data_IF_616255521924
#
_entry.id   IF_616255521924
#
_cell.length_a   1.000
_cell.length_b   1.000
_cell.length_c   1.000
_cell.angle_alpha   90.00
_cell.angle_beta   90.00
_cell.angle_gamma   90.00
#
_symmetry.space_group_name_H-M   'P 1'
#
loop_
_entity.id
_entity.type
_entity.pdbx_description
1 polymer ?
#
# COMPACT_ATOMS: atom_id res chain seq x y z
N UNK A 1 -38.86 53.25 1.32
CA UNK A 1 -39.25 52.12 0.58
C UNK A 1 -38.63 50.66 0.14
N UNK A 2 -37.37 51.13 -0.01
CA UNK A 2 -36.53 49.99 -0.46
C UNK A 2 -35.51 49.56 0.41
N UNK A 3 -35.03 50.30 1.83
CA UNK A 3 -34.65 49.57 3.01
C UNK A 3 -35.51 48.77 3.88
N UNK A 4 -36.75 49.03 3.55
CA UNK A 4 -37.70 48.31 4.45
C UNK A 4 -38.05 47.21 3.93
N UNK A 5 -37.97 46.64 2.52
CA UNK A 5 -38.22 45.51 1.96
C UNK A 5 -37.22 44.63 1.72
N UNK A 6 -36.00 45.05 1.72
CA UNK A 6 -34.62 44.58 2.29
C UNK A 6 -34.55 43.81 3.57
N UNK A 7 -35.16 44.93 4.48
CA UNK A 7 -35.24 44.03 5.82
C UNK A 7 -36.79 42.77 6.23
N UNK A 8 -37.48 42.87 5.27
CA UNK A 8 -38.46 42.16 5.06
C UNK A 8 -38.12 40.89 4.51
N UNK A 9 -37.43 40.43 3.55
CA UNK A 9 -36.70 39.34 2.47
C UNK A 9 -35.97 38.88 3.43
N UNK A 10 -35.08 39.63 4.61
CA UNK A 10 -33.75 39.08 5.56
C UNK A 10 -34.91 38.56 6.72
N UNK A 11 -35.93 38.78 6.95
CA UNK A 11 -36.18 38.06 7.87
C UNK A 11 -36.85 36.75 7.74
N UNK A 12 -37.82 36.91 6.35
CA UNK A 12 -38.16 35.89 5.94
C UNK A 12 -37.08 34.41 5.53
N UNK A 13 -36.23 34.91 5.11
CA UNK A 13 -35.09 33.73 5.37
C UNK A 13 -34.53 32.75 6.74
N UNK A 14 -35.03 33.79 7.82
CA UNK A 14 -34.44 32.78 9.10
C UNK A 14 -35.53 32.00 9.33
N UNK A 15 -36.76 32.54 8.81
CA UNK A 15 -38.18 31.57 9.27
C UNK A 15 -37.96 29.89 8.15
N UNK A 16 -37.52 29.78 7.46
CA UNK A 16 -37.38 28.53 6.20
C UNK A 16 -36.94 27.73 6.82
N UNK A 17 -35.70 27.95 8.27
CA UNK A 17 -34.73 26.77 8.78
C UNK A 17 -34.82 26.34 9.44
N UNK A 18 -36.34 26.26 10.37
CA UNK A 18 -37.21 25.82 10.92
C UNK A 18 -37.86 24.41 10.65
N UNK A 19 -38.21 24.57 9.49
CA UNK A 19 -39.63 23.51 9.15
C UNK A 19 -38.93 21.88 8.68
N UNK A 20 -37.90 21.57 8.94
CA UNK A 20 -37.65 20.63 8.88
C UNK A 20 -37.43 19.36 10.03
N UNK A 21 -38.15 19.03 11.00
CA UNK A 21 -38.30 18.13 12.47
C UNK A 21 -39.72 17.53 12.35
N UNK A 22 -40.19 16.56 11.33
CA UNK A 22 -41.00 15.78 11.29
C UNK A 22 -40.61 14.36 11.80
N UNK A 23 -40.66 14.05 12.95
CA UNK A 23 -40.77 12.86 13.31
C UNK A 23 -41.50 11.87 12.89
N UNK A 24 -41.56 10.59 11.98
CA UNK A 24 -41.99 9.57 11.44
C UNK A 24 -41.51 8.72 12.25
N UNK A 25 -43.01 8.02 12.71
CA UNK A 25 -43.77 7.18 13.46
C UNK A 25 -42.96 5.57 13.38
N UNK A 26 -42.19 5.28 14.50
CA UNK A 26 -41.62 4.07 14.46
C UNK A 26 -42.78 2.72 14.03
N UNK A 27 -42.28 2.09 13.32
CA UNK A 27 -42.47 0.47 13.23
C UNK A 27 -42.04 -0.13 13.69
N UNK A 28 -42.52 -1.10 14.60
CA UNK A 28 -41.92 -2.33 15.32
C UNK A 28 -41.59 -3.27 14.48
N UNK A 29 -40.43 -3.72 13.81
CA UNK A 29 -39.66 -4.78 13.41
C UNK A 29 -38.92 -4.91 14.36
N UNK A 30 -38.77 -6.43 15.04
CA UNK A 30 -37.13 -7.26 15.31
C UNK A 30 -36.26 -6.73 15.64
N UNK A 31 -35.63 -6.35 16.42
CA UNK A 31 -34.16 -5.64 16.91
C UNK A 31 -33.61 -7.15 16.97
N UNK A 32 -32.74 -8.11 16.07
CA UNK A 32 -31.36 -8.77 16.29
C UNK A 32 -30.65 -7.60 16.73
N UNK A 33 -29.97 -7.74 18.51
CA UNK A 33 -29.38 -7.54 18.83
C UNK A 33 -27.67 -7.40 18.80
N UNK A 34 -27.38 -6.51 17.66
CA UNK A 34 -26.12 -6.35 17.40
C UNK A 34 -25.17 -5.95 18.31
N UNK A 35 -24.68 -6.19 18.88
CA UNK A 35 -23.75 -5.73 20.01
C UNK A 35 -23.06 -4.24 20.30
N UNK A 36 -23.39 -3.18 20.79
CA UNK A 36 -23.26 -2.05 20.92
C UNK A 36 -21.32 -1.76 20.75
N UNK A 37 -21.08 -2.01 19.54
CA UNK A 37 -19.62 -1.33 18.78
C UNK A 37 -19.25 0.04 19.15
N UNK A 38 -18.43 0.33 19.83
CA UNK A 38 -18.62 1.92 20.19
C UNK A 38 -18.07 2.35 18.89
N UNK A 39 -18.95 3.27 18.36
CA UNK A 39 -18.74 4.41 17.23
C UNK A 39 -17.06 4.43 17.05
N UNK A 40 -16.45 3.82 16.52
CA UNK A 40 -15.05 4.32 15.89
C UNK A 40 -15.57 5.53 15.43
N UNK A 41 -14.06 6.39 16.01
CA UNK A 41 -14.22 8.12 14.67
C UNK A 41 -13.21 7.67 13.87
N UNK A 42 -13.86 8.56 12.86
CA UNK A 42 -13.34 8.87 11.72
C UNK A 42 -11.75 8.66 11.73
N UNK A 43 -11.16 7.36 10.67
CA UNK A 43 -9.38 7.15 10.78
C UNK A 43 -9.17 7.23 9.21
N UNK A 44 -8.36 7.70 9.15
CA UNK A 44 -7.81 8.23 7.73
C UNK A 44 -6.57 7.35 7.85
N UNK A 45 -6.52 6.05 6.89
CA UNK A 45 -5.08 5.42 7.27
C UNK A 45 -4.40 5.71 5.83
N UNK A 46 -3.13 5.42 5.45
CA UNK A 46 -2.21 4.79 4.73
C UNK A 46 -1.27 3.97 4.11
N UNK A 47 -1.90 3.49 2.97
CA UNK A 47 -1.30 2.03 2.87
C UNK A 47 -0.01 2.39 1.73
N UNK A 48 1.02 1.77 2.05
CA UNK A 48 2.03 1.81 1.37
C UNK A 48 2.04 0.45 0.50
N UNK A 49 2.16 0.68 -0.33
CA UNK A 49 2.65 0.07 -1.87
C UNK A 49 3.24 -0.29 -2.86
N UNK A 50 3.64 -0.34 -4.28
CA UNK A 50 4.95 0.01 -4.53
C UNK A 50 5.29 0.45 -5.93
N UNK A 51 6.07 0.42 -6.79
CA UNK A 51 5.62 0.53 -8.01
C UNK A 51 4.35 0.34 -8.60
N UNK A 52 3.60 1.36 -9.48
CA UNK A 52 2.88 1.23 -10.33
C UNK A 52 2.80 0.38 -11.18
N UNK A 53 3.96 -0.25 -12.11
CA UNK A 53 3.84 -1.46 -12.39
C UNK A 53 3.89 -2.77 -12.49
N UNK A 54 4.04 -2.88 -10.53
CA UNK A 54 4.07 -3.84 -10.15
C UNK A 54 2.94 -4.13 -9.76
N UNK A 55 2.44 -5.86 -8.65
CA UNK A 55 1.48 -6.66 -8.43
C UNK A 55 1.50 -5.81 -7.51
N UNK A 56 2.10 -5.60 -6.11
CA UNK A 56 2.08 -5.18 -4.68
C UNK A 56 1.00 -3.44 -5.03
N UNK A 57 1.39 -2.87 -5.92
CA UNK A 57 0.52 -1.65 -5.99
C UNK A 57 -0.88 -1.96 -6.48
N UNK A 58 -1.67 -3.06 -7.61
CA UNK A 58 -2.55 -3.05 -7.62
C UNK A 58 -3.76 -3.69 -6.14
N UNK A 59 -2.79 -4.83 -5.66
CA UNK A 59 -2.92 -5.75 -4.49
C UNK A 59 -3.43 -4.80 -3.63
N UNK A 60 -2.75 -3.89 -2.94
CA UNK A 60 -2.52 -2.78 -1.76
C UNK A 60 -3.77 -1.88 -2.11
N UNK A 61 -3.76 -1.19 -3.54
CA UNK A 61 -5.40 -0.39 -3.51
C UNK A 61 -6.47 -1.34 -3.55
N UNK A 62 -6.81 -2.74 -3.90
CA UNK A 62 -7.74 -3.70 -3.61
C UNK A 62 -8.28 -3.67 -2.10
N UNK A 63 -6.90 -4.14 -1.64
CA UNK A 63 -6.99 -3.99 -0.09
C UNK A 63 -7.45 -2.70 0.95
N UNK A 64 -7.02 -1.67 0.16
CA UNK A 64 -7.55 -0.09 0.82
C UNK A 64 -8.87 0.27 0.46
N UNK A 65 -9.07 -0.06 -0.76
CA UNK A 65 -10.67 -0.01 -1.35
C UNK A 65 -11.81 -0.91 -0.73
N UNK A 66 -11.54 -2.08 -0.29
CA UNK A 66 -11.92 -3.26 1.07
C UNK A 66 -12.06 -2.45 2.36
N UNK A 67 -11.10 -2.69 2.68
CA UNK A 67 -11.15 -1.50 4.01
C UNK A 67 -12.14 0.11 3.99
N UNK A 68 -12.08 0.53 3.26
CA UNK A 68 -13.08 1.94 3.01
C UNK A 68 -14.33 1.67 2.96
N UNK A 69 -14.58 0.47 1.99
CA UNK A 69 -16.25 0.38 1.75
C UNK A 69 -16.85 -1.00 3.00
N UNK A 70 -16.29 -1.28 3.40
CA UNK A 70 -16.84 -2.60 4.44
C UNK A 70 -16.13 -2.23 5.87
N UNK A 71 -15.62 -1.40 6.40
CA UNK A 71 -15.04 -0.59 7.70
C UNK A 71 -15.69 0.12 8.38
N UNK A 72 -16.84 0.46 8.78
CA UNK A 72 -17.06 1.89 9.32
C UNK A 72 -16.18 2.70 9.90
N UNK A 73 -16.03 4.19 9.58
CA UNK A 73 -15.14 4.91 9.73
C UNK A 73 -13.61 5.00 9.45
N UNK A 74 -13.73 4.33 8.75
CA UNK A 74 -12.23 3.88 8.00
C UNK A 74 -12.42 4.60 6.49
N UNK A 75 -11.01 5.14 6.37
CA UNK A 75 -10.86 5.97 4.56
C UNK A 75 -9.57 5.50 4.79
N UNK A 76 -8.98 4.34 3.65
CA UNK A 76 -7.74 3.90 3.22
C UNK A 76 -7.53 4.55 1.80
N UNK A 77 -6.24 5.36 1.98
CA UNK A 77 -5.45 6.03 0.95
C UNK A 77 -4.10 5.22 0.50
N UNK A 78 -3.50 4.96 -0.49
CA UNK A 78 -2.79 4.17 -1.31
C UNK A 78 -1.51 5.55 -1.25
N UNK A 79 -0.39 5.09 -0.99
CA UNK A 79 1.34 5.45 -1.04
C UNK A 79 1.57 4.59 -2.19
N UNK A 80 2.24 5.34 -3.02
CA UNK A 80 3.57 4.45 -3.71
C UNK A 80 4.95 4.50 -3.11
N UNK A 81 5.95 3.71 -3.36
CA UNK A 81 7.13 3.56 -3.09
C UNK A 81 7.82 2.65 -3.50
N UNK A 82 8.92 2.26 -3.23
CA UNK A 82 10.27 1.81 -4.34
C UNK A 82 9.81 0.16 -3.57
N UNK A 83 9.14 -0.47 -2.96
CA UNK A 83 8.89 -1.74 -2.48
C UNK A 83 8.86 -2.31 -1.44
N UNK A 84 9.08 -2.83 -1.09
CA UNK A 84 9.46 -3.92 0.45
C UNK A 84 10.18 -3.29 1.62
N UNK A 85 11.41 -2.88 1.63
CA UNK A 85 12.00 -2.16 2.07
C UNK A 85 11.66 -0.91 2.95
N UNK A 86 11.52 0.26 1.90
CA UNK A 86 11.03 1.16 1.78
C UNK A 86 9.63 1.07 2.39
N UNK A 87 8.76 -0.04 2.45
CA UNK A 87 7.30 0.31 3.04
C UNK A 87 7.79 -0.13 4.35
N UNK A 88 9.03 -1.07 4.88
CA UNK A 88 9.18 -1.58 6.79
C UNK A 88 9.55 -0.33 7.02
N UNK A 89 10.58 0.35 6.78
CA UNK A 89 10.69 1.49 7.07
C UNK A 89 9.70 2.41 7.34
N UNK A 90 8.45 2.51 6.63
CA UNK A 90 7.73 3.76 6.37
C UNK A 90 6.61 3.57 7.42
N UNK A 91 6.37 2.34 7.48
CA UNK A 91 5.32 1.85 8.90
C UNK A 91 6.29 1.76 10.15
N UNK A 92 7.85 1.41 10.74
CA UNK A 92 8.33 1.68 11.01
C UNK A 92 9.01 3.36 12.22
N UNK A 93 8.68 4.35 11.14
CA UNK A 93 8.53 5.55 11.09
C UNK A 93 7.28 6.12 11.93
N UNK A 94 5.91 5.52 11.10
CA UNK A 94 4.97 5.75 11.27
C UNK A 94 4.46 7.01 9.69
N UNK A 95 5.34 6.76 9.04
CA UNK A 95 5.08 7.69 7.95
C UNK A 95 4.19 7.44 6.64
N UNK A 96 3.81 5.68 7.33
CA UNK A 96 2.38 5.17 6.71
C UNK A 96 1.92 4.05 7.66
N UNK A 97 0.97 3.76 7.75
CA UNK A 97 0.09 3.31 9.24
C UNK A 97 0.13 1.62 8.62
N UNK A 98 0.40 1.02 7.35
CA UNK A 98 0.21 -0.41 7.07
C UNK A 98 0.71 -0.20 5.72
N UNK A 99 0.96 -1.20 5.36
CA UNK A 99 2.27 -1.69 4.05
C UNK A 99 2.40 -2.72 3.52
N UNK A 100 2.03 -3.42 2.33
CA UNK A 100 2.63 -4.32 1.58
C UNK A 100 3.81 -4.87 1.91
N UNK A 101 4.20 -6.11 2.07
CA UNK A 101 6.23 -6.24 1.78
C UNK A 101 5.92 -7.70 1.74
N UNK A 102 7.32 -8.14 1.24
CA UNK A 102 7.70 -9.93 1.30
C UNK A 102 8.43 -10.06 2.26
N UNK A 103 7.81 -11.51 2.64
CA UNK A 103 7.99 -12.02 3.77
C UNK A 103 9.52 -12.19 4.48
N UNK A 104 10.52 -12.21 3.63
CA UNK A 104 11.71 -12.07 3.65
C UNK A 104 12.37 -10.83 4.08
N UNK A 105 11.76 -10.00 3.46
CA UNK A 105 12.26 -8.16 3.75
C UNK A 105 11.82 -8.01 4.89
N UNK A 106 10.41 -8.92 5.06
CA UNK A 106 9.92 -8.17 6.68
C UNK A 106 10.33 -8.78 8.05
N UNK A 107 11.17 -10.31 7.63
CA UNK A 107 11.95 -11.01 8.38
C UNK A 107 13.40 -9.97 8.88
N UNK A 108 14.09 -9.76 7.61
CA UNK A 108 15.19 -8.91 7.68
C UNK A 108 14.97 -7.80 8.81
N UNK A 109 14.11 -6.96 8.07
CA UNK A 109 13.97 -6.00 8.89
C UNK A 109 13.41 -5.93 10.41
N UNK A 110 12.65 -7.20 11.05
CA UNK A 110 12.35 -7.61 12.10
C UNK A 110 13.91 -7.65 13.07
N UNK A 111 14.32 -8.76 11.61
CA UNK A 111 15.76 -9.36 13.04
C UNK A 111 17.37 -7.65 12.76
N UNK A 112 17.10 -6.81 11.69
CA UNK A 112 18.58 -6.16 11.38
C UNK A 112 19.30 -6.69 11.12
N UNK A 113 18.85 -7.64 9.76
CA UNK A 113 19.93 -8.26 8.77
C UNK A 113 19.89 -7.85 7.04
N UNK A 114 21.01 -8.79 6.35
CA UNK A 114 20.45 -8.26 5.26
C UNK A 114 20.53 -6.60 5.00
N UNK A 115 19.81 -6.11 3.96
CA UNK A 115 19.75 -4.50 4.11
C UNK A 115 19.13 -3.74 4.70
N UNK A 116 19.03 -4.18 6.23
CA UNK A 116 19.09 -3.52 7.28
C UNK A 116 20.21 -3.44 8.21
N UNK A 117 21.14 -3.90 8.20
CA UNK A 117 22.40 -4.36 8.74
C UNK A 117 23.06 -3.18 9.55
N UNK A 118 22.42 -1.86 8.42
CA UNK A 118 23.44 -0.61 8.85
C UNK A 118 22.17 0.20 9.75
N UNK A 119 21.47 -0.22 9.55
CA UNK A 119 19.99 0.36 10.01
C UNK A 119 19.47 0.08 11.41
N UNK A 120 19.28 -1.60 11.75
CA UNK A 120 19.50 -2.26 12.90
C UNK A 120 18.06 -2.32 12.81
N UNK A 121 17.36 -3.14 14.13
CA UNK A 121 16.12 -3.70 13.81
C UNK A 121 15.01 -3.00 14.14
N UNK A 122 13.82 -3.29 13.64
CA UNK A 122 12.79 -2.60 13.06
C UNK A 122 11.88 -3.45 13.85
N UNK A 123 11.67 -3.72 15.12
CA UNK A 123 11.15 -4.45 16.10
C UNK A 123 10.22 -4.11 16.82
N UNK A 124 9.28 -3.28 16.30
CA UNK A 124 7.79 -2.25 16.34
C UNK A 124 7.28 -3.22 14.91
N UNK A 125 7.48 -3.30 13.82
CA UNK A 125 6.70 -4.13 13.13
C UNK A 125 5.64 -5.43 13.59
N UNK A 126 4.37 -5.56 13.07
CA UNK A 126 3.51 -6.44 13.14
C UNK A 126 3.17 -6.58 11.78
N UNK A 127 3.33 -8.09 11.49
CA UNK A 127 2.14 -8.55 10.50
C UNK A 127 0.52 -8.79 10.84
N UNK A 128 -0.10 -8.53 9.60
CA UNK A 128 -1.36 -8.64 10.28
C UNK A 128 -2.05 -9.81 9.25
N UNK A 129 -1.47 -10.07 8.39
CA UNK A 129 -1.84 -11.37 7.59
C UNK A 129 -1.42 -11.38 5.85
N UNK A 130 -1.66 -12.27 4.77
CA UNK A 130 -1.04 -12.67 3.99
C UNK A 130 -2.08 -12.19 3.07
N UNK A 131 -1.37 -11.19 1.94
CA UNK A 131 -2.20 -11.12 0.90
C UNK A 131 -2.21 -11.95 -0.28
N UNK A 132 -0.74 -12.42 -0.98
CA UNK A 132 -0.83 -13.52 -2.15
C UNK A 132 0.73 -14.04 -2.45
N UNK A 133 1.01 -14.92 -2.96
CA UNK A 133 2.10 -16.00 -2.99
C UNK A 133 2.82 -14.89 -4.47
N UNK A 134 3.99 -14.50 -3.94
CA UNK A 134 5.10 -13.86 -4.73
C UNK A 134 5.79 -14.98 -5.81
N UNK A 135 6.12 -15.12 -7.35
CA UNK A 135 6.78 -15.52 -7.90
C UNK A 135 7.45 -14.49 -8.19
N UNK A 136 9.39 -15.27 -8.41
CA UNK A 136 10.15 -14.27 -9.07
C UNK A 136 10.25 -15.01 -10.44
N UNK A 137 9.79 -14.19 -11.10
CA UNK A 137 9.88 -14.55 -12.74
C UNK A 137 11.17 -13.73 -14.01
N UNK A 138 11.80 -14.48 -14.44
CA UNK A 138 12.54 -13.47 -15.66
C UNK A 138 12.03 -13.30 -17.17
N UNK A 139 12.55 -12.87 -17.41
CA UNK A 139 11.66 -12.47 -18.96
C UNK A 139 12.83 -12.30 -20.07
N UNK A 140 13.02 -12.38 -20.91
CA UNK A 140 14.01 -11.88 -22.46
C UNK A 140 13.28 -11.99 -23.29
N UNK A 141 13.75 -11.34 -24.35
CA UNK A 141 13.31 -11.18 -25.39
C UNK A 141 13.77 -12.56 -26.06
N UNK A 142 12.54 -13.20 -27.07
CA UNK A 142 13.06 -14.53 -28.15
C UNK A 142 14.28 -13.92 -28.97
N UNK A 143 14.66 -12.65 -29.29
CA UNK A 143 15.50 -12.20 -30.34
C UNK A 143 16.83 -12.38 -29.68
N UNK A 144 16.91 -12.23 -28.29
CA UNK A 144 18.32 -12.11 -27.42
C UNK A 144 18.76 -13.20 -27.46
N UNK A 145 18.12 -14.82 -27.90
CA UNK A 145 18.99 -16.26 -28.10
C UNK A 145 19.47 -17.04 -26.50
N UNK A 146 19.02 -15.61 -25.12
CA UNK A 146 19.01 -16.56 -24.30
C UNK A 146 18.11 -17.95 -23.76
N UNK A 147 18.57 -18.66 -23.59
CA UNK A 147 17.73 -20.16 -23.27
C UNK A 147 18.08 -20.30 -21.42
N UNK A 148 19.52 -20.17 -20.86
CA UNK A 148 19.97 -20.40 -19.83
C UNK A 148 19.91 -18.71 -18.78
N UNK A 149 19.66 -19.20 -17.67
CA UNK A 149 20.34 -18.37 -16.73
C UNK A 149 21.83 -17.77 -16.90
N UNK A 150 23.02 -18.98 -16.95
CA UNK A 150 24.16 -18.37 -17.18
C UNK A 150 24.66 -17.71 -18.77
N UNK A 151 23.60 -18.02 -19.38
CA UNK A 151 23.65 -17.03 -20.96
C UNK A 151 23.74 -15.26 -20.48
N UNK A 152 23.51 -14.86 -19.27
CA UNK A 152 23.13 -13.51 -18.67
C UNK A 152 24.32 -12.91 -18.31
N UNK A 153 25.81 -13.94 -17.99
CA UNK A 153 27.22 -13.29 -17.99
C UNK A 153 27.15 -12.71 -19.16
N UNK A 154 27.85 -11.24 -18.62
CA UNK A 154 28.27 -10.29 -19.76
C UNK A 154 27.07 -8.91 -20.09
N UNK A 155 25.71 -9.93 -19.84
CA UNK A 155 24.64 -8.70 -20.45
C UNK A 155 24.73 -7.84 -19.11
N UNK A 156 23.30 -6.92 -19.76
CA UNK A 156 22.92 -5.82 -18.98
C UNK A 156 21.20 -6.53 -18.58
N UNK A 157 20.86 -6.46 -17.54
CA UNK A 157 19.79 -7.53 -16.78
C UNK A 157 19.25 -6.14 -15.98
N UNK A 158 18.32 -6.47 -15.68
CA UNK A 158 17.03 -5.08 -14.57
C UNK A 158 17.29 -6.18 -13.76
N UNK A 159 17.48 -5.67 -12.45
CA UNK A 159 17.57 -6.79 -11.40
C UNK A 159 16.19 -6.07 -10.60
N UNK A 160 15.26 -5.08 -11.27
CA UNK A 160 14.05 -4.30 -10.24
C UNK A 160 14.43 -3.10 -9.78
N UNK A 161 13.95 -2.70 -9.16
CA UNK A 161 13.35 -1.33 -8.61
C UNK A 161 14.66 -1.19 -7.08
N UNK A 162 15.65 -0.17 -6.72
CA UNK A 162 16.76 -0.48 -6.07
C UNK A 162 15.41 -0.45 -4.82
N UNK A 163 15.76 -1.49 -3.99
CA UNK A 163 15.27 -1.36 -2.59
C UNK A 163 13.94 -2.06 -2.45
N UNK A 164 13.77 -2.41 -3.73
CA UNK A 164 12.85 -3.77 -4.18
C UNK A 164 12.85 -5.02 -3.59
N UNK A 165 11.82 -5.41 -3.38
CA UNK A 165 11.94 -7.41 -3.22
C UNK A 165 12.26 -7.65 -4.72
N UNK A 166 11.75 -7.75 -5.84
CA UNK A 166 12.43 -8.26 -6.77
C UNK A 166 14.01 -7.60 -6.97
N UNK A 167 14.65 -6.95 -6.45
CA UNK A 167 16.12 -6.69 -6.75
C UNK A 167 16.19 -7.42 -5.82
N UNK A 168 16.04 -7.57 -4.05
CA UNK A 168 16.33 -8.40 -3.48
C UNK A 168 16.21 -10.07 -4.02
N UNK A 169 15.06 -10.75 -4.11
CA UNK A 169 15.04 -11.98 -4.90
C UNK A 169 16.38 -12.18 -6.06
N UNK A 170 16.24 -11.33 -6.80
CA UNK A 170 16.91 -11.50 -7.64
C UNK A 170 18.23 -11.76 -7.73
N UNK A 171 19.11 -10.46 -7.14
CA UNK A 171 20.24 -10.75 -6.08
C UNK A 171 20.55 -12.01 -5.47
N UNK A 172 19.62 -12.30 -4.71
CA UNK A 172 20.58 -13.95 -3.78
C UNK A 172 19.73 -14.63 -4.86
N UNK A 173 18.99 -15.08 -5.83
CA UNK A 173 19.07 -15.87 -7.15
C UNK A 173 20.10 -15.71 -7.46
N UNK A 174 20.94 -14.53 -8.01
CA UNK A 174 21.97 -14.66 -9.09
C UNK A 174 23.43 -15.06 -8.02
N UNK A 175 23.62 -14.39 -6.36
CA UNK A 175 24.61 -14.99 -6.00
C UNK A 175 25.02 -16.41 -5.79
N UNK A 176 23.53 -17.06 -6.04
CA UNK A 176 23.42 -18.75 -5.72
C UNK A 176 24.32 -19.36 -7.24
N UNK A 177 23.83 -19.10 -8.10
CA UNK A 177 24.76 -18.84 -9.40
C UNK A 177 25.87 -18.42 -9.71
N UNK A 178 26.23 -17.78 -8.84
CA UNK A 178 27.94 -17.12 -9.39
C UNK A 178 27.65 -16.11 -10.26
N UNK A 179 26.23 -15.16 -9.86
CA UNK A 179 26.42 -13.70 -11.52
C UNK A 179 25.86 -12.56 -9.94
N UNK A 180 26.97 -11.98 -10.89
CA UNK A 180 27.24 -10.08 -9.67
C UNK A 180 27.65 -9.44 -10.64
N UNK A 181 27.95 -8.29 -10.12
CA UNK A 181 28.76 -6.99 -10.93
C UNK A 181 29.65 -7.03 -11.17
N UNK A 182 30.60 -8.24 -11.21
CA UNK A 182 31.87 -8.00 -11.39
C UNK A 182 32.00 -8.76 -12.85
N UNK A 183 30.56 -9.93 -13.17
CA UNK A 183 30.34 -10.27 -14.62
C UNK A 183 29.18 -10.31 -15.35
N UNK A 184 28.11 -9.27 -14.78
CA UNK A 184 26.96 -8.84 -15.45
C UNK A 184 26.60 -7.60 -15.14
N UNK A 185 26.34 -6.79 -15.85
CA UNK A 185 25.61 -5.62 -15.35
C UNK A 185 24.20 -5.56 -15.27
N UNK A 186 24.41 -5.33 -13.66
CA UNK A 186 23.03 -5.28 -12.65
C UNK A 186 22.43 -3.93 -13.00
N UNK A 187 21.42 -4.02 -13.00
CA UNK A 187 20.44 -2.42 -13.80
C UNK A 187 19.08 -2.04 -12.83
N UNK A 188 19.18 -1.27 -11.98
CA UNK A 188 18.22 -1.03 -11.13
C UNK A 188 16.68 -0.31 -12.16
N UNK A 189 15.79 -0.99 -12.27
CA UNK A 189 14.70 -0.41 -13.54
C UNK A 189 13.60 -0.32 -12.55
N UNK A 190 12.09 0.74 -13.18
CA UNK A 190 11.42 0.16 -12.64
C UNK A 190 10.78 -0.87 -13.31
N UNK A 191 9.54 -1.01 -12.69
CA UNK A 191 8.81 -1.91 -13.29
C UNK A 191 7.56 -1.54 -14.48
N UNK A 192 7.65 -0.12 -14.85
CA UNK A 192 6.72 0.39 -16.01
C UNK A 192 7.75 0.91 -16.86
N UNK A 193 9.34 1.28 -16.82
CA UNK A 193 10.13 1.89 -17.39
C UNK A 193 10.15 0.59 -18.61
#
# INVERSE_FOLDING_TARGET
MKKVLSLILALAMVFALVACGEKQPASDGDASSDGDKPARGNVIMTFGTADTGGSMYPAGAAVSQVWTNNVQGVKCNTKTSTGSFQNCQDVSTGEVDVAVATSDVVLNAYNGTGKFADIGKLDNLRVIGAVYTSVLSGVALKSSGLTYIHDLLGKRVAVGPAASATENATLAAFDAMGIDSSNTSLENLGLGD
#
